data_IF_720825066768
#
_entry.id   IF_720825066768
#
_cell.length_a   1.000
_cell.length_b   1.000
_cell.length_c   1.000
_cell.angle_alpha   90.00
_cell.angle_beta   90.00
_cell.angle_gamma   90.00
#
_symmetry.space_group_name_H-M   'P 1'
#
loop_
_entity.id
_entity.type
_entity.pdbx_description
1 polymer ?
#
# COMPACT_ATOMS: atom_id res chain seq x y z
N UNK A 1 0.08 -19.45 -1.44
CA UNK A 1 0.91 -18.26 -1.09
C UNK A 1 -0.05 -17.70 -0.61
N UNK A 2 -1.12 -17.00 -0.68
CA UNK A 2 -2.05 -16.11 -0.23
C UNK A 2 -2.34 -16.02 1.29
N UNK A 3 -2.50 -17.44 2.08
CA UNK A 3 -2.55 -17.72 3.28
C UNK A 3 -1.14 -17.23 4.23
N UNK A 4 -0.19 -17.51 3.76
CA UNK A 4 1.18 -17.42 4.56
C UNK A 4 1.32 -14.98 4.04
N UNK A 5 0.84 -15.13 3.27
CA UNK A 5 0.91 -13.35 3.02
C UNK A 5 -0.21 -12.81 3.98
N UNK A 6 -0.89 -12.99 4.25
CA UNK A 6 -2.34 -12.87 4.92
C UNK A 6 -1.99 -13.35 6.88
N UNK A 7 -1.12 -14.32 6.91
CA UNK A 7 -0.72 -14.25 8.19
C UNK A 7 0.53 -12.97 8.82
N UNK A 8 1.70 -12.73 7.59
CA UNK A 8 2.14 -11.88 7.92
C UNK A 8 2.36 -10.57 7.67
N UNK A 9 0.45 -10.14 7.35
CA UNK A 9 0.09 -9.14 7.36
C UNK A 9 -0.41 -8.75 8.45
N UNK A 10 -1.28 -9.49 9.10
CA UNK A 10 -2.06 -9.80 10.28
C UNK A 10 -0.97 -9.23 11.48
N UNK A 11 0.09 -10.52 11.45
CA UNK A 11 1.17 -10.20 12.34
C UNK A 11 1.75 -9.02 12.36
N UNK A 12 2.60 -8.22 11.31
CA UNK A 12 2.80 -7.40 11.53
C UNK A 12 2.50 -6.21 11.67
N UNK A 13 0.81 -5.50 11.72
CA UNK A 13 0.07 -4.91 11.36
C UNK A 13 -0.14 -4.82 13.13
N UNK A 14 -0.25 -5.89 13.69
CA UNK A 14 -1.18 -6.21 15.27
C UNK A 14 0.74 -5.42 15.84
N UNK A 15 1.66 -6.30 15.46
CA UNK A 15 3.32 -6.14 16.36
C UNK A 15 3.14 -4.30 15.91
N UNK A 16 3.25 -3.99 14.90
CA UNK A 16 3.50 -2.44 14.67
C UNK A 16 2.52 -1.76 15.53
N UNK A 17 1.18 -2.28 15.74
CA UNK A 17 0.44 -1.47 16.87
C UNK A 17 0.95 -1.47 18.32
N UNK A 18 1.35 -2.90 19.09
CA UNK A 18 1.62 -3.31 20.07
C UNK A 18 3.25 -2.30 20.52
N UNK A 19 3.53 -2.06 19.34
CA UNK A 19 4.85 -1.53 19.60
C UNK A 19 4.94 0.46 19.73
N UNK A 20 3.93 0.43 19.24
CA UNK A 20 3.56 2.07 19.07
C UNK A 20 4.12 2.61 18.09
N UNK A 21 4.68 1.81 17.14
CA UNK A 21 5.70 2.68 15.70
C UNK A 21 4.41 3.27 14.96
N UNK A 22 3.54 2.76 14.49
CA UNK A 22 2.45 3.44 13.92
C UNK A 22 1.12 3.83 14.33
N UNK A 23 0.76 5.07 14.94
CA UNK A 23 0.04 5.37 15.77
C UNK A 23 -1.49 5.87 14.83
N UNK A 24 -1.77 5.81 13.66
CA UNK A 24 -2.75 5.93 13.27
C UNK A 24 -3.51 5.05 13.04
N UNK A 25 -4.48 4.25 13.75
CA UNK A 25 -5.45 3.31 13.64
C UNK A 25 -6.18 2.66 12.46
N UNK A 26 -6.07 4.04 11.62
CA UNK A 26 -6.50 3.79 10.22
C UNK A 26 -5.97 3.06 9.65
N UNK A 27 -4.57 3.21 9.11
CA UNK A 27 -3.51 2.49 8.87
C UNK A 27 -3.66 1.22 8.85
N UNK A 28 -2.96 1.46 10.27
CA UNK A 28 -3.21 -0.43 11.18
C UNK A 28 -4.15 -1.28 10.86
N UNK A 29 -5.75 -1.14 10.78
CA UNK A 29 -6.92 -1.35 10.95
C UNK A 29 -6.68 -1.71 9.28
N UNK A 30 -6.60 -1.00 8.20
CA UNK A 30 -6.15 -1.01 6.69
C UNK A 30 -5.61 -2.53 6.35
N UNK A 31 -4.93 -2.28 7.09
CA UNK A 31 -3.34 -3.60 6.65
C UNK A 31 -4.25 -4.99 7.46
N UNK A 32 -4.69 -4.78 8.72
CA UNK A 32 -5.51 -5.92 9.55
C UNK A 32 -6.78 -6.27 8.31
N UNK A 33 -7.64 -5.30 8.27
CA UNK A 33 -9.06 -5.89 7.23
C UNK A 33 -8.21 -6.89 5.81
N UNK A 34 -7.30 -6.19 5.45
CA UNK A 34 -6.68 -6.51 4.16
C UNK A 34 -5.84 -7.85 4.53
N UNK A 35 -5.51 -8.19 5.44
CA UNK A 35 -4.79 -9.40 6.24
C UNK A 35 -6.04 -10.87 5.87
N UNK A 36 -7.76 -10.41 6.88
CA UNK A 36 -8.48 -10.90 7.63
C UNK A 36 -8.99 -11.06 5.80
N UNK A 37 -9.57 -10.56 5.24
CA UNK A 37 -10.02 -10.60 3.71
C UNK A 37 -9.41 -11.57 2.58
N UNK A 38 -8.13 -11.40 2.82
CA UNK A 38 -7.16 -12.38 2.32
C UNK A 38 -7.52 -13.87 2.57
N UNK A 39 -7.12 -14.08 3.68
CA UNK A 39 -7.43 -15.58 4.48
C UNK A 39 -8.95 -16.28 4.19
N UNK A 40 -9.48 -15.45 3.85
CA UNK A 40 -11.04 -15.65 4.11
C UNK A 40 -10.88 -16.08 2.47
N UNK A 41 -10.73 -15.54 1.24
CA UNK A 41 -10.58 -15.60 -0.32
C UNK A 41 -9.43 -17.07 0.24
N UNK A 42 -8.53 -17.27 0.48
CA UNK A 42 -7.67 -18.06 0.73
C UNK A 42 -8.20 -18.97 1.07
N UNK A 43 -8.83 -19.52 2.09
CA UNK A 43 -10.23 -20.82 2.55
C UNK A 43 -10.94 -21.07 1.34
N UNK A 44 -11.58 -19.83 0.90
CA UNK A 44 -12.88 -20.02 -0.23
C UNK A 44 -12.30 -21.04 -1.91
N UNK A 45 -10.93 -20.34 -2.03
CA UNK A 45 -10.08 -20.84 -2.84
C UNK A 45 -9.63 -22.80 -2.60
N UNK A 46 -9.37 -22.99 -1.66
CA UNK A 46 -8.71 -23.96 -0.79
C UNK A 46 -10.01 -24.92 -0.86
N UNK A 47 -11.22 -24.71 -0.29
CA UNK A 47 -12.75 -25.64 -0.19
C UNK A 47 -13.20 -25.81 -1.26
N UNK A 48 -12.70 -24.63 -2.28
CA UNK A 48 -13.44 -24.76 -3.66
C UNK A 48 -12.69 -25.94 -4.45
N UNK A 49 -11.57 -26.29 -4.55
CA UNK A 49 -10.28 -26.98 -4.97
C UNK A 49 -10.58 -28.37 -4.32
N UNK A 50 -10.55 -28.42 -3.35
CA UNK A 50 -10.82 -29.95 -2.30
C UNK A 50 -12.30 -30.21 -2.80
N UNK A 51 -13.58 -29.79 -2.63
CA UNK A 51 -14.73 -29.79 -2.17
C UNK A 51 -15.61 -30.50 -4.01
N UNK A 52 -14.10 -30.20 -4.76
CA UNK A 52 -15.13 -29.55 -6.17
C UNK A 52 -16.35 -29.15 -6.39
N UNK A 53 -16.54 -28.11 -5.56
CA UNK A 53 -17.50 -27.03 -5.47
C UNK A 53 -17.59 -26.17 -6.50
N UNK A 54 -18.22 -26.30 -7.57
CA UNK A 54 -18.48 -25.50 -8.99
C UNK A 54 -18.83 -24.37 -8.79
N UNK A 55 -19.72 -24.06 -7.80
CA UNK A 55 -20.51 -22.67 -7.39
C UNK A 55 -19.40 -21.68 -6.42
N UNK A 56 -18.59 -22.36 -5.87
CA UNK A 56 -17.86 -21.71 -4.69
C UNK A 56 -16.74 -20.94 -5.51
N UNK A 57 -15.97 -22.12 -6.73
CA UNK A 57 -14.88 -22.07 -7.33
C UNK A 57 -15.54 -20.58 -8.43
N UNK A 58 -16.62 -20.59 -8.99
CA UNK A 58 -17.28 -19.63 -9.47
C UNK A 58 -16.84 -18.22 -8.54
N UNK A 59 -17.61 -17.97 -7.51
CA UNK A 59 -17.05 -16.57 -6.77
C UNK A 59 -15.81 -16.42 -6.54
N UNK A 60 -15.10 -17.59 -6.07
CA UNK A 60 -13.70 -17.59 -6.07
C UNK A 60 -12.85 -16.56 -7.22
N UNK A 61 -13.30 -17.29 -8.68
CA UNK A 61 -12.75 -16.34 -9.70
C UNK A 61 -13.21 -15.30 -10.02
N UNK A 62 -14.50 -14.55 -9.64
CA UNK A 62 -15.11 -13.21 -9.90
C UNK A 62 -14.45 -13.12 -9.17
N UNK A 63 -13.99 -12.68 -7.73
CA UNK A 63 -13.64 -11.81 -6.73
C UNK A 63 -11.83 -11.98 -7.24
N UNK A 64 -11.65 -12.53 -7.32
CA UNK A 64 -9.95 -12.55 -8.03
C UNK A 64 -10.03 -11.85 -9.24
N UNK A 65 -11.02 -11.96 -10.07
CA UNK A 65 -11.03 -11.12 -11.48
C UNK A 65 -11.38 -9.36 -10.67
N UNK A 66 -12.69 -9.03 -10.08
CA UNK A 66 -12.56 -7.44 -9.32
C UNK A 66 -11.07 -7.41 -8.93
N UNK A 67 -10.60 -7.98 -7.89
CA UNK A 67 -9.28 -7.76 -7.36
C UNK A 67 -7.97 -7.33 -8.76
N UNK A 68 -7.76 -8.06 -9.56
CA UNK A 68 -7.36 -8.00 -10.75
C UNK A 68 -7.83 -6.45 -11.53
N UNK A 69 -8.79 -6.32 -11.91
CA UNK A 69 -9.51 -4.38 -11.93
C UNK A 69 -8.74 -3.43 -11.45
N UNK A 70 -9.34 -3.94 -9.75
CA UNK A 70 -8.64 -2.85 -8.93
C UNK A 70 -7.34 -2.48 -9.14
N UNK A 71 -6.63 -3.66 -8.83
CA UNK A 71 -5.10 -3.59 -8.28
C UNK A 71 -3.98 -3.04 -9.54
N UNK A 72 -4.64 -3.57 -11.12
CA UNK A 72 -4.40 -3.13 -12.15
C UNK A 72 -4.48 -1.78 -12.16
N UNK A 73 -5.65 -1.21 -12.18
CA UNK A 73 -5.83 -0.12 -12.45
C UNK A 73 -4.92 1.13 -11.20
N UNK A 74 -5.15 0.73 -10.01
CA UNK A 74 -4.17 1.45 -8.99
C UNK A 74 -2.69 1.58 -9.22
N UNK A 75 -2.23 0.05 -9.65
CA UNK A 75 -0.74 0.37 -10.37
C UNK A 75 -0.45 1.06 -11.39
N UNK A 76 -1.46 1.27 -12.78
CA UNK A 76 -1.30 1.90 -13.44
C UNK A 76 -1.31 3.56 -13.23
N UNK A 77 -2.58 3.92 -12.03
CA UNK A 77 -2.74 4.92 -11.92
C UNK A 77 -1.52 5.68 -10.71
N UNK A 78 -0.44 4.98 -9.92
CA UNK A 78 0.50 5.28 -9.67
C UNK A 78 1.95 5.42 -10.26
N UNK A 79 1.71 4.41 -11.24
CA UNK A 79 2.85 4.68 -12.61
C UNK A 79 2.85 6.12 -13.61
N UNK A 80 1.47 6.46 -12.99
CA UNK A 80 1.40 7.57 -14.17
C UNK A 80 0.90 8.96 -13.79
N UNK A 81 1.32 8.90 -12.34
CA UNK A 81 1.07 10.34 -11.51
C UNK A 81 2.23 11.04 -11.65
N UNK A 82 1.87 12.62 -12.42
CA UNK A 82 2.79 13.26 -12.62
C UNK A 82 3.31 14.07 -11.29
N UNK A 83 4.23 15.21 -11.88
CA UNK A 83 4.92 15.95 -10.70
C UNK A 83 4.05 16.95 -9.94
N UNK A 84 2.91 17.12 -10.67
CA UNK A 84 1.91 18.43 -10.20
C UNK A 84 0.81 17.39 -9.33
N UNK A 85 0.49 16.31 -9.75
CA UNK A 85 -0.40 15.88 -8.76
C UNK A 85 0.61 15.30 -7.55
N UNK A 86 1.86 14.94 -7.83
CA UNK A 86 2.50 15.00 -6.51
C UNK A 86 2.15 15.67 -5.53
N UNK A 87 3.03 17.03 -5.71
CA UNK A 87 3.08 18.27 -5.63
C UNK A 87 1.41 18.43 -4.86
N UNK A 88 0.45 18.79 -5.33
CA UNK A 88 -0.67 19.15 -4.47
C UNK A 88 -0.71 17.83 -3.20
N UNK A 89 -0.61 16.80 -3.87
CA UNK A 89 -0.94 15.45 -2.89
C UNK A 89 -0.02 15.61 -1.18
N UNK A 90 0.92 16.24 -1.80
CA UNK A 90 2.07 16.42 -0.30
C UNK A 90 1.71 17.89 0.01
N UNK A 91 1.61 18.52 -0.91
CA UNK A 91 1.29 19.97 0.00
C UNK A 91 0.08 19.88 0.91
N UNK A 92 -1.09 19.34 0.41
CA UNK A 92 -2.50 18.97 1.14
C UNK A 92 -1.58 17.76 2.09
N UNK A 93 -1.44 16.55 2.09
CA UNK A 93 -0.41 16.33 3.32
C UNK A 93 0.32 16.66 3.99
N UNK A 94 0.77 17.74 4.12
CA UNK A 94 1.81 18.53 4.95
C UNK A 94 0.43 19.62 5.45
N UNK A 95 -0.64 19.93 4.91
CA UNK A 95 -1.32 21.20 5.45
C UNK A 95 -2.00 20.18 6.76
N UNK A 96 -2.37 19.25 6.36
CA UNK A 96 -3.56 18.35 7.51
C UNK A 96 -2.24 17.17 8.50
N UNK A 97 -1.30 17.68 8.14
CA UNK A 97 -0.20 16.62 9.14
C UNK A 97 0.07 17.32 10.23
N UNK A 98 0.07 16.48 11.58
CA UNK A 98 0.21 16.96 13.08
C UNK A 98 1.12 17.43 12.87
N UNK A 99 1.35 18.63 13.91
CA UNK A 99 2.76 18.58 14.83
C UNK A 99 3.60 17.79 14.58
N UNK A 100 3.43 16.68 15.18
CA UNK A 100 4.36 15.67 15.48
C UNK A 100 4.66 14.91 14.33
N UNK A 101 4.02 14.82 13.21
CA UNK A 101 4.61 13.89 12.41
C UNK A 101 4.99 15.13 11.50
N UNK A 102 5.37 15.91 11.58
CA UNK A 102 5.82 17.79 10.80
C UNK A 102 7.45 17.18 11.09
N UNK A 103 7.38 17.42 12.44
CA UNK A 103 8.73 17.31 13.49
C UNK A 103 9.70 16.24 12.82
N UNK A 104 8.80 14.52 13.49
CA UNK A 104 9.58 14.09 12.47
C UNK A 104 9.91 13.27 11.73
N UNK A 105 9.27 14.13 10.38
CA UNK A 105 9.29 13.55 8.86
C UNK A 105 10.85 15.03 8.74
N UNK A 106 10.84 15.98 9.46
CA UNK A 106 12.07 17.51 9.14
C UNK A 106 13.10 16.31 9.78
N UNK A 107 13.28 15.34 10.89
CA UNK A 107 14.17 15.17 11.87
C UNK A 107 14.75 14.06 10.32
N UNK A 108 14.28 12.88 10.14
CA UNK A 108 14.13 12.13 9.08
C UNK A 108 14.70 12.00 7.82
N UNK A 109 14.14 13.48 7.44
CA UNK A 109 14.81 13.87 6.40
C UNK A 109 15.18 14.88 6.04
N UNK A 110 15.97 15.36 7.45
CA UNK A 110 17.31 16.51 7.37
C UNK A 110 16.72 17.54 6.64
N UNK A 111 15.59 18.20 6.54
CA UNK A 111 14.30 19.39 6.11
C UNK A 111 14.11 20.04 6.50
N UNK A 112 13.46 20.92 6.61
CA UNK A 112 12.74 22.06 6.88
C UNK A 112 11.72 23.01 6.28
N UNK A 113 10.22 23.35 6.53
CA UNK A 113 9.43 23.45 5.85
C UNK A 113 9.25 22.70 4.50
N UNK A 114 7.52 23.01 4.07
CA UNK A 114 7.00 21.85 2.71
C UNK A 114 8.15 22.34 1.72
N UNK A 115 8.26 23.97 1.22
CA UNK A 115 8.76 24.74 -0.21
C UNK A 115 9.36 25.89 0.41
N UNK A 116 9.25 26.47 1.34
CA UNK A 116 10.12 27.47 1.97
C UNK A 116 10.50 27.58 3.64
N UNK A 117 11.69 28.12 3.72
CA UNK A 117 12.13 27.76 4.97
C UNK A 117 11.52 29.05 6.41
N UNK A 118 11.48 30.11 5.49
CA UNK A 118 11.15 31.40 6.14
C UNK A 118 9.71 31.54 6.43
N UNK A 119 9.02 30.34 6.22
CA UNK A 119 7.79 30.33 6.99
C UNK A 119 7.74 30.31 8.21
N UNK A 120 6.82 31.29 9.60
CA UNK A 120 6.89 31.17 10.53
C UNK A 120 6.50 29.61 10.98
N UNK A 121 6.51 29.53 12.07
CA UNK A 121 5.95 27.91 12.66
C UNK A 121 4.40 27.99 13.13
N UNK A 122 3.93 28.83 12.66
CA UNK A 122 2.37 28.80 12.89
C UNK A 122 1.35 28.67 11.63
N UNK A 123 2.35 28.94 10.67
CA UNK A 123 2.08 28.82 9.01
C UNK A 123 1.66 27.55 8.62
N UNK A 124 0.65 26.94 8.47
CA UNK A 124 0.01 25.92 7.94
C UNK A 124 1.17 24.53 6.75
N UNK A 125 2.00 25.74 5.89
CA UNK A 125 3.04 25.40 5.17
C UNK A 125 4.54 25.09 5.95
N UNK A 126 4.52 25.79 7.27
CA UNK A 126 5.80 25.85 7.62
C UNK A 126 5.93 24.52 8.25
N UNK A 127 7.18 24.60 9.19
CA UNK A 127 7.40 23.33 9.77
C UNK A 127 7.07 22.80 11.14
N UNK A 128 5.89 24.08 11.75
CA UNK A 128 5.19 23.63 13.03
C UNK A 128 5.98 24.23 14.17
N UNK A 129 7.42 24.43 14.39
CA UNK A 129 8.22 24.62 15.14
C UNK A 129 9.36 25.87 14.81
N UNK A 130 9.96 26.10 15.90
CA UNK A 130 10.88 27.34 15.22
C UNK A 130 12.37 26.67 14.62
N UNK A 131 12.88 27.30 13.58
CA UNK A 131 13.81 26.80 12.98
C UNK A 131 14.89 26.06 13.82
N UNK A 132 15.17 26.76 14.78
CA UNK A 132 16.56 26.64 15.43
C UNK A 132 16.15 25.36 16.26
N UNK A 133 15.32 24.66 16.72
CA UNK A 133 14.65 23.65 17.13
C UNK A 133 14.98 22.73 16.68
N UNK A 134 15.00 21.85 15.37
CA UNK A 134 15.53 21.07 14.82
C UNK A 134 16.82 20.93 14.73
N UNK A 135 17.38 20.05 15.57
CA UNK A 135 19.00 20.38 15.72
C UNK A 135 19.71 18.91 14.58
N UNK A 136 18.74 18.61 13.93
CA UNK A 136 18.87 17.17 12.64
C UNK A 136 19.69 17.70 11.51
N UNK A 137 19.56 19.10 11.32
CA UNK A 137 20.11 19.93 10.12
C UNK A 137 21.71 20.11 10.53
N UNK A 138 22.27 19.77 10.80
CA UNK A 138 24.03 19.88 10.76
C UNK A 138 24.62 19.88 9.71
N UNK A 139 24.43 20.84 8.88
CA UNK A 139 25.49 21.01 6.97
C UNK A 139 27.21 20.70 8.45
N UNK A 140 28.25 20.21 7.80
CA UNK A 140 29.74 19.75 8.65
C UNK A 140 30.35 21.32 8.38
N UNK A 141 29.48 22.56 7.84
CA UNK A 141 30.39 23.77 7.75
C UNK A 141 29.61 24.54 9.10
N UNK A 142 28.59 24.05 9.65
CA UNK A 142 28.19 24.52 10.72
C UNK A 142 27.38 25.72 10.43
N UNK A 143 27.00 25.71 9.33
CA UNK A 143 25.72 26.82 8.65
C UNK A 143 24.41 25.92 8.91
N UNK A 144 23.68 26.22 9.97
CA UNK A 144 22.00 25.55 10.13
C UNK A 144 21.63 26.18 8.57
N UNK A 145 21.39 25.22 7.33
CA UNK A 145 20.82 25.73 6.14
C UNK A 145 20.04 24.13 6.23
N UNK A 146 18.76 23.75 6.53
CA UNK A 146 18.23 22.31 5.99
C UNK A 146 17.81 23.01 4.55
N UNK A 147 17.98 22.11 3.68
CA UNK A 147 16.92 22.31 2.11
C UNK A 147 15.59 22.29 2.68
N UNK A 148 14.56 22.66 1.86
CA UNK A 148 13.06 22.77 1.63
C UNK A 148 12.09 21.23 1.49
N UNK A 149 12.03 20.51 2.66
CA UNK A 149 11.14 18.96 2.65
C UNK A 149 10.89 18.99 1.33
N UNK A 150 9.80 19.66 0.12
CA UNK A 150 9.36 19.28 -0.69
C UNK A 150 10.39 18.50 -1.68
N UNK A 151 11.61 19.30 -2.27
CA UNK A 151 12.52 18.61 -3.04
C UNK A 151 13.09 16.99 -2.22
N UNK A 152 13.45 16.98 -1.36
CA UNK A 152 13.60 15.15 -0.76
C UNK A 152 12.05 14.67 -0.84
N UNK A 153 10.98 14.98 -0.29
CA UNK A 153 9.62 14.35 -0.37
C UNK A 153 9.38 14.02 -1.69
N UNK A 154 9.55 14.58 -2.86
CA UNK A 154 8.92 14.85 -4.09
C UNK A 154 10.06 13.12 -4.67
N UNK A 155 11.24 12.91 -4.30
CA UNK A 155 11.91 11.79 -4.75
C UNK A 155 10.95 10.87 -4.18
N UNK A 156 11.76 10.67 -2.65
CA UNK A 156 10.39 9.65 -2.15
C UNK A 156 9.50 8.93 -2.65
N UNK A 157 8.59 10.46 -2.59
CA UNK A 157 7.27 9.63 -3.60
C UNK A 157 7.58 8.94 -4.79
N UNK A 158 7.67 9.97 -5.29
CA UNK A 158 8.18 9.20 -6.78
C UNK A 158 9.02 7.92 -6.84
N UNK A 159 9.51 7.73 -6.37
CA UNK A 159 10.07 6.30 -6.06
C UNK A 159 9.17 5.13 -5.66
N UNK A 160 8.65 5.51 -4.73
CA UNK A 160 7.33 4.44 -3.48
C UNK A 160 6.69 4.20 -5.00
N UNK A 161 5.45 5.67 -5.68
CA UNK A 161 4.70 5.58 -6.47
C UNK A 161 5.35 4.37 -7.58
N UNK A 162 6.72 4.27 -7.75
CA UNK A 162 6.95 3.56 -9.07
C UNK A 162 6.85 2.26 -8.68
N UNK A 163 7.64 2.32 -7.49
CA UNK A 163 8.03 0.49 -6.46
C UNK A 163 6.63 0.23 -6.47
N UNK A 164 5.49 0.74 -5.44
CA UNK A 164 3.76 0.45 -5.56
C UNK A 164 3.66 -0.03 -7.24
N UNK A 165 3.53 0.94 -7.65
CA UNK A 165 3.11 0.18 -9.35
C UNK A 165 3.90 -0.37 -9.70
N UNK A 166 4.83 -0.79 -9.76
CA UNK A 166 5.42 -2.46 -10.07
C UNK A 166 5.23 -3.78 -9.44
N UNK A 167 5.02 -3.49 -8.18
CA UNK A 167 4.86 -4.49 -7.49
C UNK A 167 3.12 -4.93 -7.80
N UNK A 168 2.90 -4.04 -7.82
CA UNK A 168 1.07 -4.12 -8.21
C UNK A 168 0.72 -4.77 -9.85
N UNK A 169 1.68 -4.26 -10.78
CA UNK A 169 1.56 -4.89 -12.28
C UNK A 169 1.79 -6.15 -12.27
N UNK A 170 2.70 -6.78 -11.44
CA UNK A 170 3.40 -7.98 -10.88
C UNK A 170 2.58 -8.97 -10.22
N UNK A 171 2.02 -8.51 -9.05
CA UNK A 171 0.32 -9.57 -8.33
C UNK A 171 -0.58 -9.19 -9.14
N UNK A 172 -1.31 -8.37 -9.55
CA UNK A 172 -2.27 -8.32 -11.20
C UNK A 172 -1.53 -9.39 -12.72
N UNK A 173 -0.85 -9.54 -12.65
CA UNK A 173 -0.29 -10.29 -13.64
C UNK A 173 -0.30 -12.19 -13.14
N UNK A 174 -0.06 -12.33 -12.13
CA UNK A 174 0.00 -13.28 -11.18
C UNK A 174 -1.45 -13.82 -10.75
N UNK A 175 -2.10 -12.67 -10.35
CA UNK A 175 -3.77 -13.02 -10.54
C UNK A 175 -4.57 -13.43 -11.85
N UNK A 176 -4.24 -12.43 -12.77
CA UNK A 176 -4.61 -12.91 -13.95
C UNK A 176 -4.12 -14.45 -14.59
N UNK A 177 -2.87 -15.19 -14.26
CA UNK A 177 -2.73 -16.31 -14.58
C UNK A 177 -3.57 -17.15 -13.65
N UNK A 178 -3.57 -17.13 -12.12
CA UNK A 178 -4.39 -17.62 -11.54
C UNK A 178 -5.42 -18.17 -11.65
N UNK A 179 -6.67 -16.95 -12.65
CA UNK A 179 -7.76 -17.38 -13.06
C UNK A 179 -8.05 -17.66 -14.20
N UNK A 180 -6.89 -17.51 -15.60
CA UNK A 180 -6.44 -18.49 -16.41
C UNK A 180 -6.52 -20.03 -16.15
N UNK A 181 -5.70 -20.13 -15.15
CA UNK A 181 -5.36 -21.70 -14.27
C UNK A 181 -7.00 -22.08 -13.42
N UNK A 182 -7.29 -21.20 -13.03
CA UNK A 182 -8.81 -21.76 -12.44
C UNK A 182 -10.23 -22.12 -13.83
N UNK A 183 -10.26 -20.94 -14.74
CA UNK A 183 -10.96 -21.33 -15.90
C UNK A 183 -10.61 -22.81 -16.30
N UNK A 184 -9.91 -22.84 -16.58
CA UNK A 184 -8.87 -23.88 -17.27
C UNK A 184 -9.18 -25.64 -16.38
N UNK A 185 -8.87 -25.32 -15.52
CA UNK A 185 -9.23 -26.45 -14.08
C UNK A 185 -10.43 -27.00 -14.03
N UNK A 186 -11.90 -25.61 -14.30
CA UNK A 186 -13.04 -26.22 -13.90
C UNK A 186 -13.67 -26.49 -15.42
N UNK A 187 -12.82 -26.50 -16.21
CA UNK A 187 -13.25 -26.76 -17.69
C UNK A 187 -12.54 -27.95 -18.00
N UNK A 188 -11.56 -28.55 -17.26
CA UNK A 188 -10.94 -29.88 -17.40
C UNK A 188 -12.51 -30.81 -16.74
N UNK A 189 -13.17 -31.86 -17.75
CA UNK A 189 -13.74 -32.31 -17.47
C UNK A 189 -13.03 -33.77 -15.89
N UNK A 190 -14.29 -33.48 -15.12
CA UNK A 190 -14.21 -34.69 -13.91
C UNK A 190 -13.94 -36.23 -14.54
N UNK A 191 -12.71 -36.46 -14.08
CA UNK A 191 -12.84 -38.04 -14.55
C UNK A 191 -13.38 -39.24 -13.74
N UNK A 192 -14.52 -38.59 -12.56
CA UNK A 192 -14.74 -39.29 -11.88
C UNK A 192 -16.46 -39.66 -12.71
N UNK A 193 -16.83 -38.65 -12.99
CA UNK A 193 -18.38 -38.10 -13.62
C UNK A 193 -18.11 -39.63 -14.53
N UNK A 194 -18.90 -40.71 -14.28
CA UNK A 194 -19.31 -41.99 -14.56
C UNK A 194 -20.17 -41.40 -15.71
N UNK A 195 -19.67 -41.56 -17.13
CA UNK A 195 -20.97 -41.19 -18.36
C UNK A 195 -21.71 -42.44 -18.15
N UNK A 196 -22.52 -43.25 -17.47
CA UNK A 196 -22.92 -44.25 -17.63
C UNK A 196 -23.90 -43.87 -16.22
N UNK A 197 -23.85 -42.79 -15.72
CA UNK A 197 -25.33 -42.30 -14.77
C UNK A 197 -26.50 -41.62 -15.35
N UNK A 198 -26.34 -41.87 -16.37
CA UNK A 198 -27.81 -40.84 -17.52
C UNK A 198 -28.05 -42.17 -18.27
N UNK A 199 -28.61 -43.33 -17.19
CA UNK A 199 -29.78 -43.81 -17.74
C UNK A 199 -30.53 -44.10 -16.28
#
# INVERSE_FOLDING_TARGET
LFQLVSFILIGVAAYSRAASIITNLAIVGGIIACGVFLFLLSLMGLIGAIRHHQVLLFFYMLILFLLFIIQFSIACACLAVTTEQQHQLAMEGWKRAKLNIKIKTQTIFHCYGFENQTYPPDNVLGGGVPYQNITSCVAPDGTNQCPPCWNILRNAINSSLKICGGIGLFFSFTEFVGVWLTVRYRNQRDPRANPSAFL
#
